data_IF_138696654165
#
_entry.id   IF_138696654165
#
_cell.length_a   1.000
_cell.length_b   1.000
_cell.length_c   1.000
_cell.angle_alpha   90.00
_cell.angle_beta   90.00
_cell.angle_gamma   90.00
#
_symmetry.space_group_name_H-M   'P 1'
#
loop_
_entity.id
_entity.type
_entity.pdbx_description
1 polymer ?
#
# COMPACT_ATOMS: atom_id res chain seq x y z
N UNK A 1 2.28 5.76 39.07
CA UNK A 1 3.57 5.34 38.83
C UNK A 1 3.46 5.61 37.12
N UNK A 2 3.30 6.24 35.98
CA UNK A 2 3.33 6.24 34.75
C UNK A 2 4.01 5.76 34.13
N UNK A 3 4.22 4.36 33.50
CA UNK A 3 5.16 3.68 32.63
C UNK A 3 5.04 4.65 31.56
N UNK A 4 5.88 5.33 30.61
CA UNK A 4 6.40 5.37 29.59
C UNK A 4 6.24 4.38 28.71
N UNK A 5 5.05 4.92 27.93
CA UNK A 5 4.73 3.97 26.80
C UNK A 5 5.83 3.91 25.81
N UNK A 6 6.60 3.12 25.62
CA UNK A 6 7.56 2.63 24.70
C UNK A 6 7.07 3.31 23.55
N UNK A 7 7.49 4.14 22.81
CA UNK A 7 6.64 4.56 21.64
C UNK A 7 7.27 3.13 20.28
N UNK A 8 6.23 2.55 19.60
CA UNK A 8 6.76 1.24 19.41
C UNK A 8 7.00 1.66 17.71
N UNK A 9 8.49 1.15 17.65
CA UNK A 9 8.97 1.83 16.45
C UNK A 9 9.81 0.36 15.72
N UNK A 10 10.31 0.66 14.35
CA UNK A 10 11.73 -0.28 14.40
C UNK A 10 12.46 -0.62 15.58
N UNK A 11 12.63 -1.57 15.33
CA UNK A 11 13.63 -2.18 16.03
C UNK A 11 12.48 -3.14 17.40
N UNK A 12 12.08 -2.28 17.87
CA UNK A 12 11.20 -2.46 19.20
C UNK A 12 10.43 -4.06 18.97
N UNK A 13 10.09 -5.01 20.32
CA UNK A 13 9.60 -6.03 20.64
C UNK A 13 7.88 -5.76 20.07
N UNK A 14 7.26 -6.55 19.16
CA UNK A 14 6.34 -6.63 18.99
C UNK A 14 5.36 -7.13 20.17
N UNK A 15 4.23 -6.31 20.90
CA UNK A 15 3.34 -6.86 22.00
C UNK A 15 2.59 -8.07 21.71
N UNK A 16 3.05 -8.58 23.22
CA UNK A 16 2.84 -10.30 22.78
C UNK A 16 1.35 -10.58 23.63
N UNK A 17 0.03 -10.39 22.86
CA UNK A 17 -0.90 -10.01 23.31
C UNK A 17 -1.40 -11.72 22.89
N UNK A 18 -3.17 -12.19 23.75
CA UNK A 18 -3.71 -13.27 23.45
C UNK A 18 -5.23 -12.33 22.74
N UNK A 19 -5.06 -13.14 21.56
CA UNK A 19 -6.52 -12.71 20.44
C UNK A 19 -7.32 -14.02 20.57
N UNK A 20 -8.60 -14.10 19.97
CA UNK A 20 -9.13 -15.32 19.41
C UNK A 20 -9.40 -15.29 18.49
N UNK A 21 -9.44 -16.06 17.48
CA UNK A 21 -10.08 -16.56 16.18
C UNK A 21 -11.59 -16.22 16.02
N UNK A 22 -12.23 -16.41 14.73
CA UNK A 22 -13.66 -15.97 14.74
C UNK A 22 -14.28 -17.52 15.39
N UNK A 23 -13.72 -18.50 15.69
CA UNK A 23 -14.03 -19.68 16.15
C UNK A 23 -14.08 -19.33 17.82
N UNK A 24 -13.72 -18.99 18.26
CA UNK A 24 -13.56 -18.19 19.40
C UNK A 24 -12.44 -19.22 20.22
N UNK A 25 -11.17 -19.50 19.20
CA UNK A 25 -10.17 -20.35 19.75
C UNK A 25 -8.90 -19.12 20.50
N UNK A 26 -8.50 -19.20 21.84
CA UNK A 26 -7.32 -18.22 21.86
C UNK A 26 -6.11 -18.73 20.71
N UNK A 27 -5.35 -17.69 20.50
CA UNK A 27 -3.93 -17.34 20.30
C UNK A 27 -3.16 -16.89 20.60
N UNK A 28 -2.04 -16.85 21.01
CA UNK A 28 -1.04 -16.22 21.42
C UNK A 28 -0.39 -15.38 20.16
N UNK A 29 -0.11 -14.16 20.36
CA UNK A 29 0.39 -13.98 19.12
C UNK A 29 1.80 -13.99 18.94
N UNK A 30 2.90 -14.46 19.37
CA UNK A 30 3.96 -14.92 19.48
C UNK A 30 4.61 -16.50 19.07
N UNK A 31 3.30 -17.17 19.14
CA UNK A 31 3.66 -18.54 17.95
C UNK A 31 3.13 -18.43 16.95
N UNK A 32 2.70 -16.88 16.54
CA UNK A 32 2.31 -17.00 15.10
C UNK A 32 3.96 -16.12 14.09
N UNK A 33 4.77 -15.82 14.75
CA UNK A 33 5.79 -15.40 14.18
C UNK A 33 7.23 -16.39 14.59
N UNK A 34 7.26 -17.52 15.20
CA UNK A 34 8.54 -18.34 15.58
C UNK A 34 9.07 -18.95 14.73
N UNK A 35 8.41 -19.57 13.45
CA UNK A 35 8.83 -20.29 12.44
C UNK A 35 9.20 -19.54 11.32
N UNK A 36 7.73 -18.35 10.70
CA UNK A 36 8.39 -17.54 9.89
C UNK A 36 8.32 -16.21 9.95
N UNK A 37 8.92 -14.72 9.59
CA UNK A 37 8.58 -13.71 10.00
C UNK A 37 6.78 -13.84 9.28
N UNK A 38 6.48 -12.69 9.99
CA UNK A 38 5.30 -12.45 10.11
C UNK A 38 4.54 -10.87 9.19
N UNK A 39 4.03 -10.52 8.44
CA UNK A 39 2.93 -9.58 7.83
C UNK A 39 1.48 -9.50 8.90
N UNK A 40 1.64 -8.86 9.82
CA UNK A 40 0.62 -8.54 10.64
C UNK A 40 -0.20 -7.93 10.29
N UNK A 41 -1.26 -7.39 9.83
CA UNK A 41 -2.45 -6.23 9.19
C UNK A 41 -3.82 -6.13 9.83
N UNK A 42 -3.83 -4.96 10.48
CA UNK A 42 -4.82 -4.48 10.94
C UNK A 42 -5.99 -4.18 9.63
N UNK A 43 -6.95 -4.53 9.40
CA UNK A 43 -7.64 -4.17 8.78
C UNK A 43 -8.77 -3.12 8.94
N UNK A 44 -9.36 -2.75 10.20
CA UNK A 44 -10.21 -1.50 11.02
C UNK A 44 -11.20 -2.24 11.06
N UNK A 45 -12.35 -1.70 10.79
CA UNK A 45 -13.59 -1.73 10.85
C UNK A 45 -14.51 -2.62 9.55
N UNK A 46 -14.97 -3.65 9.88
CA UNK A 46 -15.00 -4.41 8.80
C UNK A 46 -16.83 -4.02 7.87
N UNK A 47 -17.39 -3.33 8.77
CA UNK A 47 -18.31 -2.42 8.38
C UNK A 47 -17.45 -1.13 6.88
N UNK A 48 -16.99 -0.98 7.17
CA UNK A 48 -16.16 0.02 6.48
C UNK A 48 -16.09 -0.61 5.13
N UNK A 49 -16.23 0.49 3.86
CA UNK A 49 -16.08 0.10 2.24
C UNK A 49 -14.46 -0.25 2.20
N UNK A 50 -13.92 -0.16 2.54
CA UNK A 50 -12.64 0.16 2.71
C UNK A 50 -11.25 -1.19 3.52
N UNK A 51 -12.61 -1.91 4.13
CA UNK A 51 -11.87 -3.25 5.26
C UNK A 51 -11.59 -4.26 4.05
N UNK A 52 -12.45 -4.49 3.07
CA UNK A 52 -12.59 -5.39 2.09
C UNK A 52 -11.61 -4.78 0.82
N UNK A 53 -11.32 -3.99 0.76
CA UNK A 53 -10.09 -3.67 -0.39
C UNK A 53 -8.77 -3.64 0.43
N UNK A 54 -8.35 -3.51 1.72
CA UNK A 54 -7.12 -4.07 2.49
C UNK A 54 -7.52 -5.23 2.54
N UNK A 55 -8.24 -6.30 2.73
CA UNK A 55 -8.56 -7.76 2.99
C UNK A 55 -8.05 -8.21 1.72
N UNK A 56 -8.87 -7.75 0.17
CA UNK A 56 -8.36 -8.38 -1.07
C UNK A 56 -6.60 -8.13 -1.49
N UNK A 57 -6.01 -6.47 -0.58
CA UNK A 57 -5.11 -6.30 -1.05
C UNK A 57 -3.92 -7.25 -0.84
N UNK A 58 -4.08 -7.91 0.34
CA UNK A 58 -3.56 -8.90 1.27
C UNK A 58 -3.51 -10.45 0.77
N UNK A 59 -4.93 -10.95 0.26
CA UNK A 59 -5.10 -12.08 -0.66
C UNK A 59 -4.80 -12.08 -1.62
N UNK A 60 -4.52 -11.57 -2.34
CA UNK A 60 -3.70 -10.96 -3.32
C UNK A 60 -2.10 -10.96 -3.31
N UNK A 61 -1.64 -10.38 -2.18
CA UNK A 61 0.07 -10.41 -2.13
C UNK A 61 0.14 -12.06 -1.16
N UNK A 62 -0.18 -12.50 -0.57
CA UNK A 62 -0.09 -13.61 0.47
C UNK A 62 0.38 -14.64 -0.72
N UNK A 63 0.35 -15.27 -1.63
CA UNK A 63 1.22 -16.13 -1.57
C UNK A 63 2.91 -15.36 -2.32
N UNK A 64 2.74 -14.46 -2.64
CA UNK A 64 3.97 -13.09 -3.35
C UNK A 64 4.82 -13.15 -1.54
N UNK A 65 4.21 -13.06 -0.57
CA UNK A 65 4.75 -13.50 1.03
C UNK A 65 4.97 -14.41 1.35
N UNK A 66 4.35 -15.73 0.89
CA UNK A 66 4.86 -17.11 0.80
C UNK A 66 6.20 -17.31 0.45
N UNK A 67 6.45 -16.91 -0.65
CA UNK A 67 7.77 -17.10 -1.62
C UNK A 67 8.30 -16.08 -0.70
N UNK A 68 8.28 -14.89 -0.31
CA UNK A 68 9.38 -14.43 0.40
C UNK A 68 9.57 -15.15 1.81
N UNK A 69 9.22 -16.12 2.35
CA UNK A 69 9.14 -17.35 3.04
C UNK A 69 8.68 -17.10 4.77
N UNK A 70 7.60 -15.46 4.41
CA UNK A 70 6.73 -15.03 5.58
C UNK A 70 5.21 -15.90 5.44
N UNK A 71 4.55 -15.61 6.22
CA UNK A 71 3.16 -15.69 6.56
C UNK A 71 2.08 -14.17 6.69
N UNK A 72 1.06 -14.29 6.25
CA UNK A 72 0.05 -13.04 6.49
C UNK A 72 -0.75 -13.53 7.91
N UNK A 73 -1.37 -12.70 8.69
CA UNK A 73 -2.01 -12.98 9.65
C UNK A 73 -2.84 -11.23 9.82
N UNK A 74 -3.70 -11.49 9.33
CA UNK A 74 -5.05 -10.09 9.65
C UNK A 74 -5.65 -10.25 11.56
N UNK A 75 -5.71 -8.99 12.01
CA UNK A 75 -6.72 -8.74 13.16
C UNK A 75 -7.44 -7.60 12.73
N UNK A 76 -9.02 -7.89 13.07
CA UNK A 76 -10.14 -7.36 12.96
C UNK A 76 -10.85 -6.62 14.34
N UNK A 77 -11.29 -5.54 14.47
CA UNK A 77 -11.84 -5.17 15.75
C UNK A 77 -13.29 -5.66 15.55
N UNK A 78 -13.91 -6.62 14.96
CA UNK A 78 -15.27 -6.92 14.62
C UNK A 78 -15.55 -7.97 15.65
N UNK A 79 -17.04 -8.20 16.34
CA UNK A 79 -17.39 -9.89 16.37
C UNK A 79 -16.70 -11.04 16.05
N UNK A 80 -16.42 -12.38 16.11
CA UNK A 80 -16.63 -13.43 15.75
C UNK A 80 -16.91 -13.92 14.84
N UNK A 81 -18.78 -13.66 14.96
CA UNK A 81 -19.75 -13.81 13.61
C UNK A 81 -19.59 -13.31 12.41
N UNK A 82 -19.30 -11.79 13.04
CA UNK A 82 -18.97 -10.91 11.64
C UNK A 82 -17.57 -10.91 10.81
N UNK A 83 -16.34 -11.62 11.98
CA UNK A 83 -15.69 -12.27 11.07
C UNK A 83 -15.28 -12.86 10.44
N UNK A 84 -15.88 -14.08 11.07
CA UNK A 84 -16.26 -15.66 10.08
C UNK A 84 -17.18 -15.44 8.59
N UNK A 85 -18.57 -14.45 8.71
CA UNK A 85 -18.93 -14.32 7.89
C UNK A 85 -18.08 -13.09 6.38
N UNK A 86 -17.42 -12.03 6.91
CA UNK A 86 -16.00 -11.49 6.47
C UNK A 86 -15.21 -12.32 5.40
N UNK A 87 -14.58 -13.31 6.61
CA UNK A 87 -13.61 -14.21 5.87
C UNK A 87 -14.41 -15.54 4.84
N UNK A 88 -15.11 -16.23 4.91
CA UNK A 88 -16.04 -16.22 4.10
C UNK A 88 -16.17 -15.89 2.45
N UNK A 89 -16.65 -14.60 2.78
CA UNK A 89 -17.33 -13.66 1.94
C UNK A 89 -15.78 -13.21 0.83
N UNK A 90 -14.89 -13.07 1.25
CA UNK A 90 -13.89 -12.93 0.66
C UNK A 90 -12.94 -13.94 -0.02
N UNK A 91 -12.62 -14.58 0.92
CA UNK A 91 -12.28 -16.16 0.46
C UNK A 91 -10.72 -16.21 0.81
N UNK A 92 -10.10 -15.71 2.53
CA UNK A 92 -9.30 -15.13 3.08
C UNK A 92 -8.22 -16.52 3.25
N UNK A 93 -7.23 -16.37 2.45
CA UNK A 93 -6.06 -17.39 2.83
C UNK A 93 -5.18 -17.70 3.75
N UNK A 94 -5.71 -16.51 4.61
CA UNK A 94 -4.54 -16.58 5.72
C UNK A 94 -5.30 -16.58 7.00
N UNK A 95 -4.94 -16.42 8.60
CA UNK A 95 -5.70 -16.29 9.51
C UNK A 95 -6.14 -15.19 9.77
N UNK A 96 -7.47 -15.04 9.97
CA UNK A 96 -8.12 -13.26 10.63
C UNK A 96 -8.15 -13.75 12.10
N UNK A 97 -7.99 -12.75 13.05
CA UNK A 97 -7.89 -12.75 14.68
C UNK A 97 -8.75 -11.73 14.84
N UNK A 98 -9.62 -11.97 16.13
CA UNK A 98 -10.60 -10.71 16.23
C UNK A 98 -9.83 -10.20 17.36
N UNK A 99 -9.85 -8.89 17.68
CA UNK A 99 -9.66 -8.02 18.81
C UNK A 99 -10.48 -7.10 19.65
N UNK A 100 -10.73 -6.80 20.78
CA UNK A 100 -11.34 -6.26 21.21
C UNK A 100 -11.33 -4.62 21.47
N UNK A 101 -9.54 -4.36 20.51
CA UNK A 101 -9.10 -3.01 20.88
C UNK A 101 -8.09 -3.09 21.62
N UNK A 102 -7.63 -4.10 22.24
CA UNK A 102 -6.32 -4.20 23.62
C UNK A 102 -5.32 -4.45 22.16
N UNK A 103 -5.36 -4.81 20.65
CA UNK A 103 -4.43 -5.24 20.05
C UNK A 103 -3.87 -3.64 18.89
N UNK A 104 -5.04 -3.23 18.73
CA UNK A 104 -5.27 -2.45 18.17
C UNK A 104 -4.30 -0.83 18.97
N UNK A 105 -5.14 -0.49 20.36
CA UNK A 105 -3.94 -0.02 21.23
C UNK A 105 -2.68 -0.24 21.47
N UNK A 106 -2.80 -1.51 21.81
CA UNK A 106 -0.95 -1.94 22.23
C UNK A 106 -0.05 -1.69 20.81
N UNK A 107 -0.49 -1.87 19.56
CA UNK A 107 0.35 -1.26 18.61
C UNK A 107 0.59 -0.17 17.74
N UNK A 108 -0.92 0.90 18.60
CA UNK A 108 -0.27 2.34 18.22
C UNK A 108 -1.60 2.36 16.95
N UNK A 109 -2.29 1.63 16.63
CA UNK A 109 -3.40 1.80 15.44
C UNK A 109 -4.64 1.91 16.10
N UNK A 110 -5.02 3.22 15.66
CA UNK A 110 -5.73 3.85 16.91
C UNK A 110 -7.09 4.34 15.71
N UNK A 111 -8.58 4.99 16.21
CA UNK A 111 -9.57 5.65 15.28
C UNK A 111 -9.56 4.84 14.12
N UNK A 112 -9.98 3.33 14.05
CA UNK A 112 -10.70 2.21 13.38
C UNK A 112 -9.55 2.24 12.11
N UNK A 113 -8.94 2.88 12.12
CA UNK A 113 -7.62 3.06 10.61
C UNK A 113 -7.03 1.65 10.35
N UNK A 114 -6.49 1.59 9.33
CA UNK A 114 -5.31 0.06 9.26
C UNK A 114 -4.46 0.66 9.93
N UNK A 115 -3.66 -0.86 9.69
CA UNK A 115 -2.12 -1.07 10.29
C UNK A 115 -1.22 -1.69 9.44
N UNK A 116 0.11 -2.07 9.22
CA UNK A 116 0.41 -3.00 8.63
C UNK A 116 2.21 -3.19 9.28
N UNK A 117 2.40 -4.45 9.81
CA UNK A 117 4.01 -4.71 10.42
C UNK A 117 4.24 -5.71 9.78
N UNK A 118 5.94 -6.11 9.64
CA UNK A 118 6.23 -6.74 9.32
C UNK A 118 7.19 -7.36 10.44
N UNK A 119 7.22 -8.31 11.32
CA UNK A 119 7.98 -8.79 12.30
C UNK A 119 8.78 -10.41 12.12
N UNK A 120 9.99 -9.93 12.54
CA UNK A 120 10.70 -11.19 12.44
C UNK A 120 10.83 -12.70 13.37
N UNK A 121 11.40 -13.33 13.40
CA UNK A 121 11.01 -14.49 14.36
C UNK A 121 11.33 -14.81 15.82
N UNK A 122 11.94 -13.75 16.43
CA UNK A 122 11.66 -13.16 17.41
C UNK A 122 10.57 -11.86 17.91
N UNK A 123 9.96 -11.98 16.95
CA UNK A 123 8.90 -11.30 17.22
C UNK A 123 9.30 -9.07 17.42
N UNK A 124 10.59 -9.09 16.70
CA UNK A 124 11.08 -7.73 16.26
C UNK A 124 10.49 -7.18 15.37
N UNK A 125 9.62 -6.05 15.59
CA UNK A 125 9.62 -5.43 14.62
C UNK A 125 10.49 -4.64 13.47
N UNK A 126 10.16 -4.96 12.12
CA UNK A 126 11.58 -4.78 10.94
C UNK A 126 10.64 -3.64 9.98
N UNK A 127 9.63 -3.76 9.90
CA UNK A 127 8.79 -2.51 9.27
C UNK A 127 7.19 -2.23 9.93
N UNK A 128 7.10 -1.14 9.98
CA UNK A 128 5.37 -0.59 10.27
C UNK A 128 5.26 0.53 9.33
N UNK A 129 3.65 0.56 9.35
CA UNK A 129 3.00 1.56 8.70
C UNK A 129 1.41 1.45 10.00
N UNK A 130 1.46 3.07 9.76
CA UNK A 130 0.38 2.90 10.72
C UNK A 130 -1.12 3.82 9.45
N UNK A 131 -1.56 3.68 9.49
CA UNK A 131 -2.22 4.63 8.33
C UNK A 131 -3.23 5.42 8.76
N UNK A 132 -2.41 6.91 7.98
CA UNK A 132 -3.29 7.93 9.01
C UNK A 132 -4.76 8.46 8.56
N UNK A 133 -5.02 7.20 6.98
CA UNK A 133 -6.46 7.44 6.98
C UNK A 133 -6.18 6.03 6.09
N UNK A 134 -7.74 6.23 5.70
CA UNK A 134 -8.09 4.32 5.37
C UNK A 134 -7.46 4.35 4.31
N UNK A 135 -7.40 5.39 3.19
CA UNK A 135 -6.57 5.24 1.69
C UNK A 135 -5.39 5.33 2.28
N UNK A 136 -4.51 5.33 3.26
CA UNK A 136 -3.14 5.85 3.18
C UNK A 136 -2.07 4.26 3.71
N UNK A 137 -2.51 3.47 2.50
CA UNK A 137 -2.18 1.66 2.56
C UNK A 137 -0.58 1.91 2.21
N UNK A 138 0.34 1.45 2.92
CA UNK A 138 2.14 1.52 2.04
C UNK A 138 1.85 0.66 0.83
N UNK A 139 2.99 0.63 0.00
CA UNK A 139 2.85 -0.29 -0.75
C UNK A 139 3.61 -1.30 -0.42
N UNK A 140 2.74 -2.43 -0.61
CA UNK A 140 2.98 -3.98 -0.21
C UNK A 140 4.04 -4.65 -0.56
N UNK A 141 5.02 -4.00 -1.07
CA UNK A 141 6.26 -4.62 -1.98
C UNK A 141 7.12 -3.92 -0.49
N UNK A 142 7.06 -2.70 -0.13
CA UNK A 142 7.81 -2.44 1.01
C UNK A 142 7.75 -3.83 1.74
N UNK A 143 6.79 -4.28 2.49
CA UNK A 143 6.76 -5.68 3.18
C UNK A 143 6.92 -6.44 2.65
N UNK A 144 6.88 -7.06 1.84
CA UNK A 144 6.93 -8.19 0.86
C UNK A 144 9.28 -8.15 1.22
N UNK A 145 9.69 -6.41 0.85
CA UNK A 145 10.75 -6.65 0.75
C UNK A 145 11.44 -6.33 2.04
N UNK A 146 10.91 -6.14 3.09
CA UNK A 146 11.38 -6.32 4.50
C UNK A 146 10.90 -8.22 5.11
N UNK A 147 10.22 -8.42 4.40
CA UNK A 147 10.52 -10.30 4.48
C UNK A 147 11.45 -10.68 3.96
N UNK A 148 11.34 -10.16 3.06
CA UNK A 148 12.64 -10.68 1.91
C UNK A 148 14.39 -10.75 2.34
N UNK A 149 14.17 -9.15 3.38
CA UNK A 149 15.62 -8.91 4.03
C UNK A 149 15.61 -9.77 5.11
N UNK A 150 14.56 -10.50 6.15
CA UNK A 150 14.78 -10.89 7.37
C UNK A 150 15.53 -12.72 6.47
N UNK A 151 14.39 -13.27 5.81
CA UNK A 151 14.83 -14.52 4.82
C UNK A 151 15.76 -14.74 4.25
N UNK A 152 16.57 -13.52 3.46
CA UNK A 152 17.61 -13.52 2.57
C UNK A 152 16.99 -14.17 1.10
N UNK A 153 15.42 -14.23 1.27
CA UNK A 153 15.11 -14.90 -0.29
C UNK A 153 14.77 -13.75 -1.48
N UNK A 154 15.15 -13.59 -2.62
CA UNK A 154 14.39 -13.14 -3.72
C UNK A 154 13.12 -13.00 -3.96
N UNK A 155 12.89 -12.36 -4.63
CA UNK A 155 11.36 -12.33 -4.39
C UNK A 155 11.19 -11.38 -6.14
N UNK A 156 10.96 -11.64 -7.17
CA UNK A 156 10.91 -11.00 -8.70
C UNK A 156 9.69 -10.42 -8.88
N UNK A 157 9.53 -9.01 -8.42
CA UNK A 157 8.67 -7.83 -8.72
C UNK A 157 8.10 -7.91 -9.88
N UNK A 158 6.76 -8.14 -10.33
CA UNK A 158 6.48 -8.22 -11.23
C UNK A 158 6.78 -7.22 -12.41
N UNK A 159 7.84 -7.12 -13.69
CA UNK A 159 7.68 -6.03 -14.22
C UNK A 159 6.40 -5.76 -15.40
N UNK A 160 6.03 -4.45 -15.32
CA UNK A 160 5.33 -4.28 -15.99
C UNK A 160 5.66 -4.42 -17.36
N UNK A 161 5.67 -5.21 -18.14
CA UNK A 161 6.03 -5.50 -19.61
C UNK A 161 4.56 -5.14 -20.50
N UNK A 162 4.98 -3.96 -21.19
CA UNK A 162 3.90 -3.72 -21.90
C UNK A 162 4.05 -4.63 -23.34
N UNK A 163 3.33 -5.17 -23.65
CA UNK A 163 3.09 -6.11 -24.63
C UNK A 163 2.19 -5.85 -26.24
N UNK A 164 2.86 -6.01 -27.16
CA UNK A 164 1.94 -5.55 -28.32
C UNK A 164 2.04 -3.97 -28.78
N UNK A 165 0.92 -3.81 -28.98
CA UNK A 165 0.45 -1.96 -29.34
C UNK A 165 0.55 -1.42 -28.48
N UNK A 166 0.72 -1.84 -26.81
CA UNK A 166 1.05 -0.75 -25.60
C UNK A 166 2.36 -1.08 -25.54
N UNK A 167 3.41 -1.66 -26.00
CA UNK A 167 5.13 -1.56 -25.77
C UNK A 167 5.12 -0.31 -26.93
N UNK A 168 4.53 -0.54 -27.61
CA UNK A 168 4.76 0.22 -28.98
C UNK A 168 4.43 1.46 -29.30
N UNK A 169 3.53 2.03 -28.13
CA UNK A 169 2.79 3.34 -27.87
C UNK A 169 3.75 3.39 -26.91
N UNK A 170 4.11 2.58 -25.61
CA UNK A 170 5.04 3.33 -25.06
C UNK A 170 6.42 3.61 -25.41
N UNK A 171 7.29 3.04 -26.50
CA UNK A 171 8.21 3.01 -27.09
C UNK A 171 7.98 4.45 -27.93
N UNK A 172 6.68 4.98 -28.33
CA UNK A 172 6.40 6.22 -29.29
C UNK A 172 6.52 7.41 -28.15
N UNK A 173 5.63 6.79 -26.94
CA UNK A 173 5.76 7.86 -26.09
C UNK A 173 7.37 8.23 -25.44
N UNK A 174 8.03 7.24 -25.35
CA UNK A 174 9.32 7.13 -25.27
C UNK A 174 10.47 8.72 -25.83
N UNK A 175 10.02 8.47 -26.85
CA UNK A 175 10.59 9.28 -27.95
C UNK A 175 10.13 10.86 -28.34
N UNK A 176 8.48 10.85 -27.71
CA UNK A 176 8.45 12.20 -26.60
C UNK A 176 9.15 12.41 -26.07
N UNK A 177 9.71 13.65 -25.73
CA UNK A 177 10.51 14.34 -24.71
C UNK A 177 9.37 14.50 -23.94
N UNK A 178 9.72 13.52 -23.09
CA UNK A 178 8.70 14.05 -21.45
C UNK A 178 9.57 14.76 -20.67
N UNK A 179 9.04 16.04 -20.51
CA UNK A 179 9.89 17.19 -19.55
C UNK A 179 10.20 16.51 -17.77
N UNK A 180 11.44 15.42 -17.90
CA UNK A 180 11.90 15.41 -16.65
C UNK A 180 12.56 16.58 -15.97
N UNK A 181 11.89 17.02 -14.62
CA UNK A 181 12.30 17.89 -14.00
C UNK A 181 13.94 17.24 -13.80
N UNK A 182 15.22 17.67 -14.17
CA UNK A 182 16.29 17.14 -13.95
C UNK A 182 16.74 18.08 -12.56
N UNK A 183 17.16 17.22 -11.44
CA UNK A 183 17.41 17.90 -10.14
C UNK A 183 18.65 19.15 -10.66
N UNK A 184 18.28 20.19 -10.53
CA UNK A 184 19.34 21.10 -10.83
C UNK A 184 19.44 21.60 -12.38
N UNK A 185 19.04 22.09 -12.64
CA UNK A 185 18.33 22.88 -13.56
C UNK A 185 17.74 24.22 -13.10
N UNK A 186 17.27 25.69 -13.01
CA UNK A 186 17.08 26.78 -12.47
C UNK A 186 15.80 27.05 -12.82
N UNK A 187 15.02 26.31 -12.06
CA UNK A 187 13.50 26.11 -12.14
C UNK A 187 12.93 25.74 -10.95
N UNK A 188 12.91 26.25 -9.65
CA UNK A 188 12.49 25.66 -8.34
C UNK A 188 11.44 24.65 -7.73
N UNK A 189 10.87 23.76 -8.52
CA UNK A 189 10.33 22.83 -8.42
C UNK A 189 10.79 21.63 -7.12
N UNK A 190 10.12 21.50 -6.04
CA UNK A 190 10.14 20.58 -5.05
C UNK A 190 8.87 19.46 -4.92
N UNK A 191 9.53 18.51 -5.50
CA UNK A 191 8.23 17.71 -5.70
C UNK A 191 8.44 16.52 -4.19
N UNK A 192 7.35 15.93 -3.68
CA UNK A 192 7.73 15.06 -2.35
C UNK A 192 6.90 14.18 -2.81
N UNK A 193 6.51 12.71 -2.75
CA UNK A 193 5.87 11.90 -2.91
C UNK A 193 4.97 11.64 -1.70
N UNK A 194 3.89 12.15 -1.49
CA UNK A 194 2.66 11.28 -0.37
C UNK A 194 2.49 10.13 0.32
N UNK A 195 3.00 8.91 -0.42
CA UNK A 195 3.30 8.10 -0.33
C UNK A 195 4.56 7.02 0.59
N UNK A 196 5.57 8.40 0.33
CA UNK A 196 7.38 7.41 0.36
C UNK A 196 7.94 8.68 0.89
N UNK A 197 7.72 10.00 0.80
CA UNK A 197 8.79 10.70 0.80
C UNK A 197 9.48 11.31 -0.17
N UNK A 198 9.71 10.42 -1.56
CA UNK A 198 10.77 10.21 -2.22
C UNK A 198 10.69 11.64 -3.31
N UNK A 199 11.91 12.28 -3.72
CA UNK A 199 11.82 13.97 -4.26
C UNK A 199 11.99 13.50 -5.91
N UNK A 200 11.70 12.63 -6.51
CA UNK A 200 11.68 12.32 -8.08
C UNK A 200 10.28 11.61 -8.71
N UNK A 201 9.89 12.49 -9.67
CA UNK A 201 8.47 12.10 -10.06
C UNK A 201 9.13 12.00 -11.86
N UNK A 202 8.15 10.99 -12.21
CA UNK A 202 7.37 11.07 -14.00
C UNK A 202 5.97 11.95 -14.08
N UNK A 203 6.32 13.09 -14.92
CA UNK A 203 5.31 13.22 -15.60
C UNK A 203 4.67 13.20 -17.00
N UNK A 204 3.30 12.65 -16.81
CA UNK A 204 2.93 12.22 -18.26
C UNK A 204 1.54 12.53 -18.95
N UNK A 205 1.77 13.54 -19.60
CA UNK A 205 0.17 13.78 -20.50
C UNK A 205 -0.09 12.80 -21.27
N UNK A 206 -1.91 12.67 -20.51
CA UNK A 206 -2.13 11.77 -20.83
C UNK A 206 -4.17 11.83 -21.66
N UNK A 207 -3.93 11.37 -22.69
CA UNK A 207 -5.45 11.78 -23.15
C UNK A 207 -6.65 10.71 -23.27
N UNK A 208 -7.53 10.60 -22.25
CA UNK A 208 -8.43 9.47 -22.31
C UNK A 208 -9.19 9.94 -23.35
N UNK A 209 -9.20 8.49 -24.27
CA UNK A 209 -10.36 8.32 -25.46
C UNK A 209 -11.49 6.91 -24.84
N UNK A 210 -12.62 7.18 -24.19
CA UNK A 210 -13.94 6.82 -24.22
C UNK A 210 -14.20 5.81 -25.12
N UNK A 211 -13.69 4.00 -24.92
CA UNK A 211 -13.92 2.85 -25.43
C UNK A 211 -15.05 2.75 -26.80
N UNK A 212 -14.35 1.98 -28.07
CA UNK A 212 -15.39 1.81 -28.85
C UNK A 212 -16.01 2.11 -30.22
N UNK A 213 -15.86 3.57 -30.06
CA UNK A 213 -16.16 4.14 -31.01
C UNK A 213 -15.97 5.61 -31.52
N UNK A 214 -14.70 5.46 -31.57
CA UNK A 214 -13.98 7.26 -32.13
C UNK A 214 -13.46 6.75 -33.74
N UNK A 215 -13.77 6.52 -34.85
CA UNK A 215 -14.02 7.02 -35.72
C UNK A 215 -14.77 7.77 -36.70
N UNK A 216 -15.75 8.66 -35.80
CA UNK A 216 -16.43 9.45 -36.41
C UNK A 216 -17.04 10.66 -35.27
N UNK A 217 -16.12 12.16 -35.19
CA UNK A 217 -16.80 13.20 -34.64
C UNK A 217 -16.10 13.92 -33.38
N UNK A 218 -15.03 14.18 -33.07
CA UNK A 218 -15.09 15.86 -32.57
C UNK A 218 -16.09 15.56 -30.74
N UNK A 219 -14.76 16.09 -29.70
CA UNK A 219 -15.28 16.69 -28.60
C UNK A 219 -15.77 15.06 -27.79
N UNK A 220 -14.36 14.74 -27.08
CA UNK A 220 -14.12 14.86 -25.32
C UNK A 220 -12.54 14.49 -25.28
N UNK A 221 -11.58 15.34 -25.62
CA UNK A 221 -10.31 15.20 -25.37
C UNK A 221 -9.92 15.93 -23.98
N UNK A 222 -10.45 15.34 -23.39
CA UNK A 222 -9.98 15.16 -22.01
C UNK A 222 -8.62 15.36 -21.64
N UNK A 223 -7.71 16.08 -21.41
CA UNK A 223 -6.43 15.66 -21.37
C UNK A 223 -6.12 15.69 -19.74
N UNK A 224 -5.65 15.37 -19.34
CA UNK A 224 -4.98 14.87 -17.71
C UNK A 224 -3.35 15.04 -17.67
N UNK A 225 -2.84 15.40 -16.79
CA UNK A 225 -1.45 15.00 -16.33
C UNK A 225 -1.36 14.09 -15.04
N UNK A 226 -0.35 12.87 -15.53
CA UNK A 226 -0.20 12.24 -14.71
C UNK A 226 0.94 12.35 -13.68
N UNK A 227 0.83 12.57 -12.63
CA UNK A 227 2.45 12.77 -11.80
C UNK A 227 2.74 11.33 -11.18
N UNK A 228 3.39 10.73 -11.44
CA UNK A 228 3.98 9.16 -10.91
C UNK A 228 5.51 9.27 -10.17
N UNK A 229 5.59 8.85 -8.82
CA UNK A 229 6.73 8.90 -8.24
C UNK A 229 7.31 7.55 -8.84
N UNK A 230 8.54 8.02 -9.20
CA UNK A 230 9.81 6.95 -9.29
C UNK A 230 9.87 5.91 -8.51
N UNK A 231 9.87 6.38 -7.03
CA UNK A 231 10.04 4.97 -6.34
C UNK A 231 8.74 3.84 -5.89
N UNK A 232 7.90 4.90 -5.96
CA UNK A 232 6.48 3.60 -5.17
C UNK A 232 5.56 3.76 -6.70
N UNK A 233 5.60 4.35 -7.29
CA UNK A 233 5.19 4.21 -9.28
C UNK A 233 3.42 5.15 -8.24
N UNK A 234 3.32 5.40 -7.10
CA UNK A 234 2.12 6.38 -7.14
C UNK A 234 1.89 7.11 -7.76
N UNK A 235 0.73 7.15 -8.41
CA UNK A 235 0.20 8.48 -9.94
C UNK A 235 -0.75 9.28 -9.21
N UNK A 236 -1.07 10.64 -9.26
CA UNK A 236 -1.91 11.62 -9.44
C UNK A 236 -2.00 12.07 -10.72
N UNK A 237 -3.53 11.96 -10.98
CA UNK A 237 -4.12 12.28 -12.76
C UNK A 237 -4.47 14.15 -12.12
N UNK A 238 -3.84 14.81 -12.69
CA UNK A 238 -4.43 16.10 -12.85
C UNK A 238 -4.88 16.23 -14.18
N UNK A 239 -6.08 17.02 -14.20
CA UNK A 239 -7.03 17.69 -15.48
C UNK A 239 -6.45 18.62 -16.01
N UNK A 240 -6.19 18.83 -17.05
CA UNK A 240 -5.45 20.18 -18.02
C UNK A 240 -5.69 20.69 -18.82
N UNK A 241 -6.23 21.72 -19.76
CA UNK A 241 -7.39 21.87 -20.82
C UNK A 241 -6.06 22.06 -21.86
N UNK A 242 -4.67 22.09 -21.98
CA UNK A 242 -4.14 22.04 -23.19
C UNK A 242 -2.50 22.04 -22.58
N UNK A 243 -1.34 21.49 -23.31
CA UNK A 243 -0.06 21.58 -23.50
C UNK A 243 0.45 22.94 -23.00
N UNK A 244 0.88 23.16 -21.60
CA UNK A 244 2.01 23.60 -21.13
C UNK A 244 2.05 23.32 -19.88
N UNK A 245 2.28 22.49 -19.22
CA UNK A 245 2.72 22.63 -17.74
C UNK A 245 3.49 23.43 -16.91
N UNK A 246 3.61 24.35 -17.34
CA UNK A 246 3.72 25.63 -16.64
C UNK A 246 2.36 26.13 -15.26
N UNK A 247 1.39 26.02 -16.09
CA UNK A 247 0.25 26.69 -15.17
C UNK A 247 -0.40 25.58 -14.17
N UNK A 248 0.07 23.98 -14.30
CA UNK A 248 -0.53 23.32 -13.05
C UNK A 248 0.29 23.15 -11.95
N UNK A 249 1.55 23.36 -12.45
CA UNK A 249 2.31 23.48 -11.21
C UNK A 249 2.68 24.63 -9.79
N UNK A 250 1.55 25.67 -10.32
CA UNK A 250 1.11 26.48 -9.64
C UNK A 250 0.07 26.06 -8.67
N UNK A 251 -0.44 25.29 -9.03
CA UNK A 251 -1.45 24.58 -8.56
C UNK A 251 -1.64 23.42 -7.28
N UNK A 252 -0.17 22.56 -7.34
CA UNK A 252 0.46 21.93 -6.49
C UNK A 252 1.02 22.29 -5.42
N UNK A 253 1.58 23.82 -5.82
CA UNK A 253 3.34 24.58 -5.40
C UNK A 253 3.15 25.79 -4.34
N UNK A 254 1.52 26.13 -4.59
CA UNK A 254 1.54 27.42 -3.91
C UNK A 254 0.45 28.44 -4.26
N UNK A 255 -0.32 28.08 -3.01
CA UNK A 255 -0.81 28.90 -2.06
C UNK A 255 -0.76 28.57 -0.53
#
# INVERSE_FOLDING_TARGET
>A
MTTTEAELTAGARAPDLKLNTPEGAPIQLSMLWKEKPLVLVFLGALDGSLASENAILWRDADETVRKAGGEVVAICGAAPDDANEFRGRWTLPYPLLCDDGTAYAAFGVSGGQPGSFVLDTVGMIRYLHRNASELDNPPTWALVDAVSEITGKTVEKPVLTLEGDEAEAARMMENEAYATPTPGSDSGLKFTCVKCGHNECEVNDMSTTSGMMSRTVNLQNRRFSAVSCRRCFYTELYKTNSGALRNVFDLILGA
#
